data_IF_364660906457
#
_entry.id   IF_364660906457
#
_cell.length_a   1.000
_cell.length_b   1.000
_cell.length_c   1.000
_cell.angle_alpha   90.00
_cell.angle_beta   90.00
_cell.angle_gamma   90.00
#
_symmetry.space_group_name_H-M   'P 1'
#
loop_
_entity.id
_entity.type
_entity.pdbx_description
1 polymer ?
#
# COMPACT_ATOMS: atom_id res chain seq x y z
N UNK A 1 -34.24 18.38 11.89
CA UNK A 1 -35.44 17.50 11.84
C UNK A 1 -36.49 17.26 13.26
N UNK A 2 -36.38 18.78 14.14
CA UNK A 2 -37.11 19.14 15.60
C UNK A 2 -38.39 19.42 14.86
N UNK A 3 -38.10 20.74 14.38
CA UNK A 3 -39.14 21.46 13.77
C UNK A 3 -40.55 20.47 12.83
N UNK A 4 -39.99 19.58 12.25
CA UNK A 4 -40.93 18.86 11.61
C UNK A 4 -41.95 17.66 12.51
N UNK A 5 -41.25 17.33 13.76
CA UNK A 5 -41.97 16.91 14.86
C UNK A 5 -43.15 17.69 15.63
N UNK A 6 -42.79 18.86 16.02
CA UNK A 6 -43.37 19.80 16.32
C UNK A 6 -44.65 19.95 15.82
N UNK A 7 -44.53 20.19 14.56
CA UNK A 7 -45.87 20.92 14.11
C UNK A 7 -46.56 19.74 13.10
N UNK A 8 -46.32 18.57 13.61
CA UNK A 8 -47.12 16.89 13.08
C UNK A 8 -47.84 16.74 14.57
N UNK A 9 -46.96 16.99 15.91
CA UNK A 9 -48.05 16.78 17.16
C UNK A 9 -49.15 17.99 17.01
N UNK A 10 -48.83 19.33 17.04
CA UNK A 10 -49.90 20.59 16.77
C UNK A 10 -51.47 20.03 16.25
N UNK A 11 -50.98 19.31 15.46
CA UNK A 11 -52.08 18.95 14.38
C UNK A 11 -52.70 17.58 15.17
N UNK A 12 -52.16 16.46 15.22
CA UNK A 12 -52.29 15.58 16.04
C UNK A 12 -53.34 16.32 17.31
N UNK A 13 -52.71 16.80 18.23
CA UNK A 13 -54.06 17.20 18.80
C UNK A 13 -54.83 18.20 18.91
N UNK A 14 -54.41 19.15 18.31
CA UNK A 14 -55.90 19.63 17.32
C UNK A 14 -56.71 18.73 16.75
N UNK A 15 -56.55 18.02 16.24
CA UNK A 15 -57.43 16.87 15.49
C UNK A 15 -58.31 16.06 16.45
N UNK A 16 -57.89 15.49 17.48
CA UNK A 16 -58.15 15.23 18.61
C UNK A 16 -59.37 15.63 19.22
N UNK A 17 -59.22 17.14 19.21
CA UNK A 17 -59.81 17.77 20.02
C UNK A 17 -61.39 18.71 19.51
N UNK A 18 -60.83 18.94 17.97
CA UNK A 18 -61.63 19.67 17.41
C UNK A 18 -62.19 18.73 15.80
N UNK A 19 -61.61 17.55 15.68
CA UNK A 19 -61.74 16.81 14.45
C UNK A 19 -60.79 16.78 13.64
N UNK A 20 -60.95 15.74 12.80
CA UNK A 20 -60.19 15.48 11.94
C UNK A 20 -60.13 16.86 10.62
N UNK A 21 -61.63 16.64 10.41
CA UNK A 21 -62.17 17.76 9.38
C UNK A 21 -61.63 18.94 9.17
N UNK A 22 -61.71 19.92 10.45
CA UNK A 22 -60.94 20.98 10.98
C UNK A 22 -59.71 21.27 11.06
N UNK A 23 -59.06 19.91 11.47
CA UNK A 23 -57.48 19.80 11.42
C UNK A 23 -57.27 19.61 9.87
N UNK A 24 -57.81 19.08 8.69
CA UNK A 24 -57.24 19.01 7.25
C UNK A 24 -57.39 20.70 7.28
N UNK A 25 -58.59 21.63 7.29
CA UNK A 25 -58.84 22.38 6.68
C UNK A 25 -58.00 23.24 6.97
N UNK A 26 -57.44 23.74 8.32
CA UNK A 26 -56.90 24.75 9.15
C UNK A 26 -55.03 24.73 8.71
N UNK A 27 -55.08 23.58 8.93
CA UNK A 27 -53.39 23.07 8.60
C UNK A 27 -53.09 22.93 6.81
N UNK A 28 -53.70 23.11 6.40
CA UNK A 28 -54.60 22.82 4.30
C UNK A 28 -53.87 21.35 4.34
N UNK A 29 -53.80 20.53 4.58
CA UNK A 29 -54.11 19.02 4.44
C UNK A 29 -54.93 18.32 4.35
N UNK A 30 -54.21 16.83 4.08
CA UNK A 30 -55.53 15.65 3.66
C UNK A 30 -55.99 15.62 4.82
N UNK A 31 -57.29 14.86 4.67
CA UNK A 31 -57.82 14.16 6.03
C UNK A 31 -57.00 12.69 5.87
N UNK A 32 -56.59 11.93 4.73
CA UNK A 32 -56.05 11.08 4.91
C UNK A 32 -54.58 10.94 5.93
N UNK A 33 -54.21 11.98 5.37
CA UNK A 33 -52.72 12.34 6.12
C UNK A 33 -52.71 12.63 7.31
N UNK A 34 -53.93 13.20 7.99
CA UNK A 34 -54.18 13.36 9.19
C UNK A 34 -54.38 11.83 10.06
N UNK A 35 -55.63 11.09 9.42
CA UNK A 35 -55.72 9.87 10.07
C UNK A 35 -54.84 9.23 10.11
N UNK A 36 -53.25 9.01 9.40
CA UNK A 36 -52.26 7.93 8.84
C UNK A 36 -51.38 8.58 10.32
N UNK A 37 -51.31 10.39 10.99
CA UNK A 37 -51.00 10.71 11.91
C UNK A 37 -51.29 10.19 12.98
N UNK A 38 -52.42 10.17 13.44
CA UNK A 38 -53.44 9.79 14.64
C UNK A 38 -52.73 8.30 15.06
N UNK A 39 -53.05 7.26 14.08
CA UNK A 39 -52.67 6.01 14.08
C UNK A 39 -51.27 5.73 14.60
N UNK A 40 -50.68 6.35 14.53
CA UNK A 40 -48.68 6.92 15.01
C UNK A 40 -48.86 7.05 16.15
N UNK A 41 -49.83 8.12 16.60
CA UNK A 41 -49.82 9.13 17.50
C UNK A 41 -50.06 8.53 19.07
N UNK A 42 -49.33 8.30 19.92
CA UNK A 42 -49.29 7.12 21.21
C UNK A 42 -49.34 8.40 22.54
N UNK A 43 -49.32 9.55 22.12
CA UNK A 43 -49.44 11.00 22.91
C UNK A 43 -48.16 11.66 23.71
N UNK A 44 -46.95 10.77 23.04
CA UNK A 44 -45.54 11.49 22.81
C UNK A 44 -45.21 11.70 21.13
N UNK A 45 -44.57 13.01 21.27
CA UNK A 45 -43.56 13.55 19.69
C UNK A 45 -42.97 12.68 19.23
N UNK A 46 -42.26 11.51 19.86
CA UNK A 46 -41.37 10.45 19.56
C UNK A 46 -41.75 9.58 18.67
N UNK A 47 -43.36 9.06 18.66
CA UNK A 47 -44.27 8.04 18.39
C UNK A 47 -44.35 8.77 16.58
N UNK A 48 -44.16 10.29 16.17
CA UNK A 48 -44.30 10.51 14.97
C UNK A 48 -43.21 10.52 14.22
N UNK A 49 -42.01 9.67 14.80
CA UNK A 49 -40.34 9.98 14.15
C UNK A 49 -40.46 9.18 13.25
N UNK A 50 -40.10 9.61 12.30
CA UNK A 50 -39.68 8.85 10.57
C UNK A 50 -38.65 7.67 11.19
N UNK A 51 -39.15 6.24 11.55
CA UNK A 51 -38.85 5.59 11.49
C UNK A 51 -37.46 4.76 9.68
N UNK A 52 -36.42 4.41 10.48
CA UNK A 52 -35.39 4.29 9.54
C UNK A 52 -36.19 3.44 8.18
N UNK A 53 -36.05 3.18 7.30
CA UNK A 53 -36.40 2.68 6.22
C UNK A 53 -35.46 1.60 5.93
N UNK A 54 -34.70 1.49 6.54
CA UNK A 54 -33.21 0.43 6.60
C UNK A 54 -33.74 -0.71 6.69
N UNK A 55 -33.71 -1.48 6.22
CA UNK A 55 -33.30 -3.24 6.00
C UNK A 55 -33.00 -3.69 7.35
N UNK A 56 -34.01 -4.22 8.76
CA UNK A 56 -33.58 -5.07 9.61
C UNK A 56 -32.52 -5.69 9.18
N UNK A 57 -32.11 -6.59 8.28
CA UNK A 57 -31.37 -8.01 8.12
C UNK A 57 -30.77 -7.55 6.09
N UNK A 58 -29.65 -7.50 6.63
CA UNK A 58 -29.16 -7.41 4.76
C UNK A 58 -28.09 -8.82 4.67
N UNK A 59 -28.61 -9.33 3.75
CA UNK A 59 -28.36 -10.96 3.40
C UNK A 59 -26.83 -10.69 3.06
N UNK A 60 -26.49 -9.61 2.36
CA UNK A 60 -25.09 -8.85 2.12
C UNK A 60 -24.27 -8.55 3.07
N UNK A 61 -24.17 -8.23 4.55
CA UNK A 61 -23.73 -8.08 5.36
C UNK A 61 -22.88 -8.91 5.73
N UNK A 62 -21.25 -8.49 6.47
CA UNK A 62 -20.20 -9.23 6.81
C UNK A 62 -20.71 -10.05 8.18
N UNK A 63 -20.55 -11.21 8.14
CA UNK A 63 -20.58 -11.92 9.54
C UNK A 63 -19.93 -11.71 10.59
N UNK A 64 -20.00 -11.46 11.41
CA UNK A 64 -19.27 -11.09 12.96
C UNK A 64 -17.83 -12.39 12.85
N UNK A 65 -17.91 -13.30 12.27
CA UNK A 65 -16.78 -14.15 12.29
C UNK A 65 -15.76 -13.45 10.91
N UNK A 66 -16.30 -12.86 9.93
CA UNK A 66 -15.46 -12.42 8.67
C UNK A 66 -14.92 -10.89 9.33
N UNK A 67 -15.37 -10.54 10.64
CA UNK A 67 -15.18 -9.17 11.13
C UNK A 67 -14.14 -9.92 11.64
N UNK A 68 -14.36 -10.72 12.12
CA UNK A 68 -13.02 -10.96 13.30
C UNK A 68 -12.08 -11.51 12.88
N UNK A 69 -11.84 -12.00 11.62
CA UNK A 69 -11.16 -12.73 10.64
C UNK A 69 -9.99 -11.37 10.03
N UNK A 70 -11.11 -10.46 9.62
CA UNK A 70 -10.44 -8.91 9.15
C UNK A 70 -9.13 -8.33 10.00
N UNK A 71 -9.93 -8.45 11.42
CA UNK A 71 -9.38 -7.52 12.45
C UNK A 71 -8.17 -8.29 12.59
N UNK A 72 -8.30 -9.81 12.95
CA UNK A 72 -6.74 -10.07 13.48
C UNK A 72 -6.00 -10.32 12.14
N UNK A 73 -6.42 -10.51 11.08
CA UNK A 73 -5.32 -10.41 10.01
C UNK A 73 -4.98 -8.80 9.76
N UNK A 74 -5.66 -7.77 9.84
CA UNK A 74 -4.84 -5.88 10.15
C UNK A 74 -4.36 -6.12 11.12
N UNK A 75 -4.32 -6.68 11.90
CA UNK A 75 -3.25 -6.31 13.94
C UNK A 75 -1.81 -7.45 13.46
N UNK A 76 -1.92 -8.34 12.63
CA UNK A 76 -0.88 -9.11 11.81
C UNK A 76 -0.05 -8.74 10.91
N UNK A 77 -0.71 -8.51 10.07
CA UNK A 77 -0.01 -8.18 8.73
C UNK A 77 -0.09 -6.41 8.18
N UNK A 78 -1.39 -5.90 8.60
CA UNK A 78 -1.45 -4.46 8.32
C UNK A 78 -0.48 -3.58 8.14
N UNK A 79 0.78 -3.81 8.29
CA UNK A 79 2.16 -3.14 8.86
C UNK A 79 2.41 -3.03 7.42
N UNK A 80 2.07 -4.24 6.32
CA UNK A 80 3.12 -5.02 4.96
C UNK A 80 1.95 -4.09 3.80
N UNK A 81 0.40 -3.67 4.33
CA UNK A 81 -0.59 -2.90 3.44
C UNK A 81 -1.77 -4.21 3.03
N UNK A 82 -2.75 -3.61 2.62
CA UNK A 82 -4.24 -4.27 2.67
C UNK A 82 -4.31 -5.28 1.83
N UNK A 83 -3.22 -5.37 0.76
CA UNK A 83 -3.54 -6.17 -0.35
C UNK A 83 -2.90 -7.68 0.58
N UNK A 84 -1.68 -7.69 1.48
CA UNK A 84 -1.24 -8.68 2.27
C UNK A 84 -1.98 -9.02 2.88
N UNK A 85 -2.94 -8.31 3.63
CA UNK A 85 -3.75 -8.47 4.94
C UNK A 85 -5.51 -9.12 4.11
N UNK A 86 -5.51 -8.90 2.91
CA UNK A 86 -6.89 -9.29 1.87
C UNK A 86 -6.22 -11.01 1.27
N UNK A 87 -5.12 -11.25 1.35
CA UNK A 87 -4.35 -12.34 0.38
C UNK A 87 -4.79 -13.03 1.87
N UNK A 88 -4.31 -12.76 2.92
CA UNK A 88 -3.98 -13.84 3.95
C UNK A 88 -5.79 -14.17 4.17
N UNK A 89 -6.28 -13.03 4.78
CA UNK A 89 -8.03 -13.59 4.62
C UNK A 89 -8.90 -14.56 3.61
N UNK A 90 -8.74 -14.31 2.12
CA UNK A 90 -8.84 -15.26 1.16
C UNK A 90 -8.55 -16.56 1.66
N UNK A 91 -7.35 -16.61 2.07
CA UNK A 91 -6.10 -18.00 2.03
C UNK A 91 -6.84 -18.77 3.60
N UNK A 92 -7.78 -17.85 4.32
CA UNK A 92 -8.87 -18.43 5.49
C UNK A 92 -10.09 -18.86 4.74
N UNK A 93 -10.65 -18.63 3.92
CA UNK A 93 -12.39 -18.68 3.59
C UNK A 93 -12.36 -17.17 3.33
N UNK A 94 -12.29 -16.31 3.58
CA UNK A 94 -12.68 -15.14 2.77
C UNK A 94 -12.81 -15.26 1.52
N UNK A 95 -14.42 -14.57 1.27
CA UNK A 95 -15.05 -14.69 -0.47
C UNK A 95 -15.20 -13.73 -0.60
N UNK A 96 -15.05 -12.49 0.03
CA UNK A 96 -15.72 -11.21 -0.89
C UNK A 96 -14.43 -10.17 -1.41
N UNK A 97 -14.70 -9.57 -1.83
CA UNK A 97 -14.12 -8.50 -2.60
C UNK A 97 -13.38 -7.59 -1.72
N UNK A 98 -12.24 -7.31 -2.70
CA UNK A 98 -11.44 -6.52 -1.78
C UNK A 98 -11.95 -5.48 -1.16
N UNK A 99 -12.92 -4.17 -2.26
CA UNK A 99 -13.76 -3.31 -2.13
C UNK A 99 -13.94 -3.33 -0.97
N UNK A 100 -15.14 -4.55 -0.51
CA UNK A 100 -16.22 -4.94 0.56
C UNK A 100 -15.54 -5.04 1.46
N UNK A 101 -13.66 -5.37 2.10
CA UNK A 101 -12.73 -5.69 2.94
C UNK A 101 -12.77 -4.25 3.65
N UNK A 102 -12.04 -3.02 2.49
CA UNK A 102 -11.91 -1.59 2.68
C UNK A 102 -13.45 -1.13 3.29
N UNK A 103 -14.39 -1.29 2.97
CA UNK A 103 -14.90 -0.51 2.87
C UNK A 103 -15.56 -0.99 4.41
N UNK A 104 -15.53 -2.34 5.11
CA UNK A 104 -15.96 -2.69 7.05
C UNK A 104 -14.68 -1.67 7.24
N UNK A 105 -13.22 -2.04 7.00
CA UNK A 105 -12.32 -1.42 7.52
C UNK A 105 -12.34 -0.15 7.93
N UNK A 106 -12.64 0.79 7.41
CA UNK A 106 -13.19 2.31 7.32
C UNK A 106 -14.12 2.31 8.01
N UNK A 107 -15.34 2.28 7.82
CA UNK A 107 -16.87 1.75 8.78
C UNK A 107 -16.71 1.39 10.09
N UNK A 108 -15.61 0.26 10.62
CA UNK A 108 -15.65 0.16 12.01
C UNK A 108 -14.31 0.73 12.36
N UNK A 109 -13.63 1.48 11.73
CA UNK A 109 -13.16 2.52 11.88
C UNK A 109 -11.22 1.75 12.81
N UNK A 110 -10.93 0.45 12.20
CA UNK A 110 -10.26 -0.23 12.51
C UNK A 110 -8.80 -0.02 12.03
N UNK A 111 -8.48 1.18 11.09
CA UNK A 111 -7.44 2.09 10.59
C UNK A 111 -7.75 3.52 10.42
N UNK A 112 -7.13 4.40 11.05
CA UNK A 112 -7.00 6.03 11.09
C UNK A 112 -7.21 6.00 9.59
N UNK A 113 -8.00 6.90 9.21
CA UNK A 113 -7.97 7.70 7.38
C UNK A 113 -6.75 7.80 7.67
N UNK A 114 -6.08 7.86 6.24
CA UNK A 114 -5.19 8.15 5.66
C UNK A 114 -5.22 10.03 5.24
N UNK A 115 -4.25 10.86 5.48
CA UNK A 115 -4.36 12.23 5.21
C UNK A 115 -4.18 11.88 3.49
N UNK A 116 -5.41 13.18 3.07
CA UNK A 116 -5.39 12.74 1.37
C UNK A 116 -4.10 14.05 0.93
N UNK A 117 -2.73 13.41 0.61
CA UNK A 117 -1.97 14.50 -0.49
C UNK A 117 -3.06 14.45 -1.66
N UNK A 118 -2.21 15.40 -2.23
CA UNK A 118 -2.59 16.27 -3.19
C UNK A 118 -2.24 15.30 -4.53
N UNK A 119 -3.46 14.84 -5.16
CA UNK A 119 -2.14 13.70 -6.25
C UNK A 119 -1.77 14.95 -7.32
N UNK A 120 -0.79 14.50 -7.76
CA UNK A 120 0.17 14.64 -8.98
C UNK A 120 -0.65 13.63 -10.38
N UNK A 121 -0.07 14.56 -11.10
CA UNK A 121 -0.49 14.23 -12.48
C UNK A 121 0.33 12.89 -12.81
N UNK A 122 -0.31 12.06 -13.91
CA UNK A 122 0.54 10.73 -13.83
C UNK A 122 1.07 11.31 -15.52
N UNK A 123 2.25 10.49 -14.72
CA UNK A 123 3.45 10.56 -15.70
C UNK A 123 3.73 9.34 -16.31
N UNK A 124 3.58 9.56 -17.88
CA UNK A 124 3.74 8.04 -18.96
C UNK A 124 4.90 7.44 -18.36
N UNK A 125 4.75 6.10 -17.64
CA UNK A 125 5.88 5.59 -17.33
C UNK A 125 6.39 4.25 -18.02
N UNK A 126 7.02 4.53 -18.78
CA UNK A 126 7.79 3.50 -19.14
C UNK A 126 7.86 2.22 -18.37
N UNK A 127 7.11 1.30 -17.93
CA UNK A 127 7.51 0.62 -16.86
C UNK A 127 8.74 -0.88 -17.74
N UNK A 128 8.88 -1.82 -16.74
CA UNK A 128 9.66 -2.80 -17.29
C UNK A 128 8.76 -3.62 -18.14
N UNK A 129 9.12 -4.60 -18.85
CA UNK A 129 7.87 -5.26 -19.87
C UNK A 129 8.43 -6.62 -19.34
N UNK A 130 9.30 -7.14 -19.00
CA UNK A 130 9.69 -8.02 -18.27
C UNK A 130 10.94 -8.24 -16.86
N UNK A 131 10.68 -9.50 -16.56
CA UNK A 131 11.94 -9.16 -15.02
C UNK A 131 13.17 -9.26 -15.47
N UNK A 132 14.23 -8.01 -15.28
CA UNK A 132 15.12 -7.74 -15.52
C UNK A 132 15.22 -6.85 -16.89
N UNK A 133 14.12 -6.24 -17.67
CA UNK A 133 14.62 -5.50 -18.35
C UNK A 133 14.70 -4.26 -18.07
N UNK A 134 14.27 -3.80 -16.92
CA UNK A 134 14.79 -2.51 -16.00
C UNK A 134 14.82 -2.59 -14.42
N UNK A 135 15.95 -2.52 -13.73
CA UNK A 135 16.43 -2.35 -12.42
C UNK A 135 17.32 -0.89 -11.93
N UNK A 136 15.78 -0.79 -11.04
CA UNK A 136 16.62 0.71 -10.34
C UNK A 136 17.13 0.63 -9.38
N UNK A 137 18.30 1.32 -9.18
CA UNK A 137 19.47 0.51 -7.83
C UNK A 137 19.77 2.04 -7.26
N UNK A 138 19.89 1.96 -5.96
CA UNK A 138 20.21 3.36 -5.40
C UNK A 138 20.61 2.55 -3.91
N UNK A 139 21.06 4.41 -2.95
CA UNK A 139 22.00 3.68 -2.04
C UNK A 139 21.33 4.55 -0.81
N UNK A 140 21.06 3.92 0.56
CA UNK A 140 20.70 4.94 1.40
C UNK A 140 21.53 4.69 2.69
N UNK A 141 21.50 5.70 3.60
CA UNK A 141 21.70 5.85 5.09
C UNK A 141 21.34 4.92 5.62
N UNK A 142 21.82 4.18 6.77
CA UNK A 142 21.09 3.44 7.23
C UNK A 142 20.81 4.43 8.91
N UNK A 143 19.75 4.75 9.42
CA UNK A 143 20.03 5.36 10.35
C UNK A 143 20.28 4.78 11.68
N UNK A 144 21.42 5.50 12.60
CA UNK A 144 22.30 5.93 13.81
C UNK A 144 21.32 5.46 14.49
N UNK A 145 19.87 6.00 14.46
CA UNK A 145 18.99 5.89 15.72
C UNK A 145 18.42 4.21 16.29
N UNK A 146 19.29 3.39 15.21
CA UNK A 146 18.62 1.86 15.22
C UNK A 146 19.45 1.21 15.80
N UNK A 147 20.90 1.70 15.77
CA UNK A 147 22.21 1.49 15.53
C UNK A 147 22.92 1.61 17.38
N UNK A 148 22.81 0.22 18.02
CA UNK A 148 23.36 0.30 19.50
C UNK A 148 24.44 -0.77 19.99
N UNK A 149 25.70 -1.07 18.78
CA UNK A 149 26.69 -1.57 18.55
C UNK A 149 27.46 -0.49 18.46
N UNK A 150 28.98 -0.68 19.28
CA UNK A 150 30.23 0.03 18.89
C UNK A 150 30.37 0.50 17.78
N UNK A 151 30.21 1.20 16.67
CA UNK A 151 30.34 1.50 15.54
C UNK A 151 31.69 2.84 15.66
N UNK A 152 32.20 3.53 16.27
CA UNK A 152 32.92 4.28 16.27
C UNK A 152 33.04 5.48 15.46
N UNK A 153 31.93 5.49 14.69
CA UNK A 153 31.73 7.17 13.93
C UNK A 153 31.16 6.11 12.68
N UNK A 154 31.38 4.60 12.37
CA UNK A 154 31.15 3.80 11.33
C UNK A 154 29.80 4.19 11.01
N UNK A 155 29.06 5.09 9.53
CA UNK A 155 27.81 5.06 8.50
C UNK A 155 28.39 3.76 8.15
N UNK A 156 26.72 2.93 8.16
CA UNK A 156 26.65 1.97 7.15
C UNK A 156 25.34 2.45 6.23
N UNK A 157 25.35 1.76 5.05
CA UNK A 157 24.80 2.22 3.81
C UNK A 157 24.01 0.56 3.54
N UNK A 158 23.06 1.20 3.15
CA UNK A 158 21.84 -0.01 2.00
C UNK A 158 21.73 0.51 0.63
N UNK A 159 22.27 -0.55 -0.14
CA UNK A 159 22.23 -0.45 -1.11
C UNK A 159 21.10 -1.60 -1.37
N UNK A 160 19.98 -0.81 -2.23
CA UNK A 160 18.56 -1.44 -2.69
C UNK A 160 18.24 -1.20 -4.40
N UNK A 161 18.47 -2.51 -4.71
CA UNK A 161 18.20 -3.29 -6.63
C UNK A 161 16.58 -3.56 -6.47
N UNK A 162 15.75 -2.75 -7.13
CA UNK A 162 14.66 -3.57 -7.64
C UNK A 162 13.97 -3.56 -9.05
N UNK A 163 13.74 -4.68 -9.48
CA UNK A 163 13.55 -4.96 -10.69
C UNK A 163 12.30 -3.79 -10.58
N UNK A 164 11.94 -3.45 -12.10
CA UNK A 164 10.78 -2.49 -12.06
C UNK A 164 9.39 -3.04 -12.69
N UNK A 165 9.56 -4.56 -13.53
CA UNK A 165 8.70 -5.33 -13.68
C UNK A 165 7.74 -5.92 -12.52
N UNK A 166 8.63 -6.93 -11.82
CA UNK A 166 8.16 -8.13 -10.55
C UNK A 166 8.20 -7.22 -9.63
N UNK A 167 8.80 -5.82 -9.16
CA UNK A 167 8.85 -5.22 -7.90
C UNK A 167 10.18 -6.64 -6.88
N UNK A 168 10.69 -7.32 -7.51
CA UNK A 168 11.58 -7.69 -6.62
C UNK A 168 12.73 -7.08 -6.31
N UNK A 169 13.13 -7.60 -5.50
CA UNK A 169 14.13 -6.41 -4.60
C UNK A 169 15.36 -7.54 -3.90
N UNK A 170 16.81 -6.85 -4.16
CA UNK A 170 17.71 -7.41 -3.37
C UNK A 170 18.34 -5.97 -2.72
N UNK A 171 19.00 -6.39 -1.37
CA UNK A 171 18.93 -5.77 -0.43
C UNK A 171 20.64 -5.56 0.15
N UNK A 172 21.40 -4.48 0.23
CA UNK A 172 22.64 -5.02 0.69
C UNK A 172 23.31 -4.36 1.69
N UNK A 173 23.93 -4.91 2.61
CA UNK A 173 24.54 -3.47 4.19
C UNK A 173 26.05 -3.39 3.67
N UNK A 174 26.56 -2.32 3.40
CA UNK A 174 28.12 -2.04 2.90
C UNK A 174 28.27 -0.65 4.44
N UNK A 175 29.63 -0.88 4.49
CA UNK A 175 30.54 0.13 5.39
C UNK A 175 30.40 1.86 4.48
N UNK A 176 30.60 1.12 3.30
CA UNK A 176 31.02 2.30 2.39
C UNK A 176 30.18 2.57 1.16
N UNK A 177 30.21 4.14 0.52
CA UNK A 177 29.54 4.64 -0.38
C UNK A 177 30.67 4.80 -1.07
N UNK A 178 31.16 3.44 -2.27
CA UNK A 178 32.14 3.26 -2.64
C UNK A 178 31.63 2.52 -4.01
N UNK A 179 32.13 2.70 -5.08
CA UNK A 179 32.20 2.30 -6.81
C UNK A 179 32.96 0.85 -6.51
N UNK A 180 33.70 0.21 -5.85
CA UNK A 180 33.86 -0.95 -5.11
C UNK A 180 32.71 -1.85 -5.05
N UNK A 181 31.88 -1.07 -3.35
CA UNK A 181 31.06 -1.52 -3.01
C UNK A 181 29.95 -2.00 -4.03
N UNK A 182 29.63 -1.10 -4.73
CA UNK A 182 28.36 -1.12 -5.72
C UNK A 182 29.02 -2.14 -7.13
N UNK A 183 30.09 -1.98 -7.43
CA UNK A 183 30.25 -2.86 -7.93
C UNK A 183 30.18 -4.41 -7.85
N UNK A 184 30.79 -4.93 -6.77
CA UNK A 184 30.61 -6.32 -6.05
C UNK A 184 29.62 -6.74 -5.91
N UNK A 185 28.21 -5.77 -5.34
CA UNK A 185 26.91 -5.62 -5.58
C UNK A 185 26.41 -6.35 -6.82
N UNK A 186 26.99 -5.32 -8.15
CA UNK A 186 26.29 -5.83 -8.88
C UNK A 186 26.64 -7.17 -10.00
N UNK A 187 27.58 -7.51 -9.38
CA UNK A 187 28.63 -8.84 -9.64
C UNK A 187 27.74 -10.01 -9.39
N UNK A 188 26.94 -9.76 -8.38
CA UNK A 188 26.32 -10.96 -7.33
C UNK A 188 24.75 -10.62 -7.94
N UNK A 189 24.00 -9.65 -8.75
CA UNK A 189 22.30 -9.17 -8.57
C UNK A 189 22.20 -10.13 -9.53
N UNK A 190 22.35 -10.37 -10.45
CA UNK A 190 21.78 -11.08 -11.47
C UNK A 190 21.51 -12.69 -10.70
N UNK A 191 22.29 -13.25 -10.28
CA UNK A 191 22.31 -14.52 -9.11
C UNK A 191 21.15 -14.25 -8.43
N UNK A 192 21.45 -13.47 -7.41
CA UNK A 192 20.40 -13.22 -6.28
C UNK A 192 19.08 -12.75 -6.81
N UNK A 193 18.75 -11.66 -7.87
CA UNK A 193 17.65 -11.24 -8.26
C UNK A 193 17.17 -12.83 -9.16
N UNK A 194 17.89 -14.21 -9.76
CA UNK A 194 17.32 -15.12 -10.60
C UNK A 194 16.90 -15.01 -12.06
N UNK A 195 17.52 -13.51 -12.72
CA UNK A 195 17.48 -13.86 -13.80
C UNK A 195 18.25 -12.38 -14.44
N UNK A 196 18.52 -12.74 -15.70
CA UNK A 196 19.09 -11.44 -16.37
C UNK A 196 18.86 -10.02 -16.14
N UNK A 197 19.86 -8.79 -16.16
CA UNK A 197 19.24 -7.49 -15.84
C UNK A 197 20.24 -7.34 -17.15
N UNK A 198 19.45 -6.39 -18.54
CA UNK A 198 19.49 -5.75 -19.39
C UNK A 198 19.77 -4.24 -19.23
N UNK A 199 18.84 -3.50 -18.38
CA UNK A 199 18.99 -2.14 -18.26
C UNK A 199 19.29 -1.82 -16.30
N UNK A 200 20.01 -1.35 -15.77
CA UNK A 200 20.29 -0.94 -15.08
C UNK A 200 20.15 0.81 -14.53
N UNK A 201 19.14 1.57 -13.75
CA UNK A 201 19.20 2.35 -13.95
C UNK A 201 19.36 3.44 -12.46
N UNK A 202 20.10 4.45 -12.28
CA UNK A 202 21.14 4.82 -11.31
C UNK A 202 20.59 6.51 -10.99
N UNK A 203 21.14 7.00 -10.33
CA UNK A 203 21.06 8.08 -10.12
C UNK A 203 22.46 8.99 -10.69
N UNK A 204 22.94 9.98 -10.59
CA UNK A 204 24.31 10.61 -10.93
C UNK A 204 25.15 10.42 -10.02
N UNK A 205 25.33 9.79 -8.77
CA UNK A 205 26.05 8.93 -8.17
C UNK A 205 27.54 9.16 -7.89
N UNK A 206 28.56 9.62 -7.38
CA UNK A 206 30.03 9.22 -7.74
C UNK A 206 30.05 7.93 -7.70
N UNK A 207 29.47 6.80 -6.51
CA UNK A 207 29.72 5.59 -6.41
C UNK A 207 28.76 4.64 -7.89
N UNK A 208 28.22 5.37 -8.67
CA UNK A 208 28.24 4.35 -9.55
C UNK A 208 28.59 5.04 -11.32
N UNK A 209 29.06 6.40 -11.28
CA UNK A 209 29.44 6.48 -12.41
C UNK A 209 30.51 8.11 -12.11
N UNK A 210 31.40 8.06 -12.74
CA UNK A 210 32.32 9.04 -12.48
C UNK A 210 31.56 10.54 -13.40
N UNK A 211 32.00 11.31 -13.17
CA UNK A 211 31.99 12.80 -13.71
C UNK A 211 32.94 12.83 -15.25
N UNK A 212 31.98 12.49 -16.50
CA UNK A 212 32.38 12.92 -17.78
C UNK A 212 33.36 13.95 -18.13
N UNK A 213 32.73 14.82 -17.10
CA UNK A 213 33.75 16.61 -17.29
C UNK A 213 35.17 16.49 -16.78
N UNK A 214 35.02 15.27 -15.77
CA UNK A 214 36.54 15.38 -15.10
C UNK A 214 37.22 14.32 -15.45
N UNK A 215 36.94 13.23 -15.97
CA UNK A 215 37.57 12.12 -16.48
C UNK A 215 36.75 11.06 -17.48
N UNK A 216 37.67 10.95 -18.45
CA UNK A 216 37.41 9.94 -19.22
C UNK A 216 37.18 8.64 -19.09
N UNK A 217 38.23 8.34 -17.74
CA UNK A 217 38.11 6.47 -17.65
C UNK A 217 36.80 6.73 -17.18
N UNK A 218 36.36 5.35 -17.11
CA UNK A 218 35.38 4.56 -16.75
C UNK A 218 35.38 4.12 -15.43
N UNK A 219 34.40 4.27 -14.03
CA UNK A 219 34.33 3.82 -13.09
C UNK A 219 34.56 2.71 -12.94
N UNK A 220 34.66 1.75 -11.60
CA UNK A 220 34.53 0.42 -11.82
C UNK A 220 33.49 -0.18 -11.86
N UNK A 221 31.95 0.60 -11.20
CA UNK A 221 30.55 -0.04 -11.72
C UNK A 221 30.57 0.04 -13.16
N UNK A 222 30.59 1.14 -13.94
CA UNK A 222 30.63 0.98 -15.39
C UNK A 222 31.21 -0.29 -16.29
N UNK A 223 32.48 -0.19 -15.60
CA UNK A 223 33.14 -1.40 -16.36
C UNK A 223 32.50 -2.68 -16.03
N UNK A 224 31.98 -2.88 -14.39
CA UNK A 224 31.55 -4.46 -14.32
C UNK A 224 30.41 -4.38 -14.96
N UNK A 225 29.53 -3.14 -15.36
CA UNK A 225 28.01 -3.12 -15.52
C UNK A 225 28.39 -4.33 -17.60
N UNK A 226 29.54 -2.97 -18.23
CA UNK A 226 29.40 -3.17 -19.37
C UNK A 226 30.17 -4.76 -19.87
N UNK A 227 31.15 -5.53 -18.85
CA UNK A 227 31.55 -6.60 -19.17
C UNK A 227 30.18 -8.56 -18.46
N UNK A 228 29.14 -7.40 -18.19
CA UNK A 228 27.96 -8.26 -17.74
C UNK A 228 26.62 -7.83 -19.35
N UNK A 229 26.98 -7.33 -19.81
CA UNK A 229 26.43 -6.63 -20.94
C UNK A 229 25.14 -5.85 -20.60
N UNK A 230 25.10 -5.31 -19.56
CA UNK A 230 24.00 -4.43 -19.14
C UNK A 230 24.31 -3.24 -19.27
N UNK A 231 23.17 -2.26 -19.74
CA UNK A 231 23.08 -1.15 -19.89
C UNK A 231 22.69 -0.32 -18.81
N UNK A 232 23.49 1.06 -19.10
CA UNK A 232 23.65 1.89 -17.77
C UNK A 232 22.45 3.17 -18.04
N UNK A 233 21.62 3.69 -17.15
CA UNK A 233 20.19 4.59 -17.76
C UNK A 233 20.78 5.50 -16.51
N UNK A 234 20.86 6.44 -16.86
CA UNK A 234 21.21 8.04 -15.60
C UNK A 234 19.96 8.52 -15.44
N UNK A 235 19.29 8.55 -14.21
CA UNK A 235 18.11 9.88 -14.25
C UNK A 235 18.37 10.97 -14.49
N UNK A 236 17.96 11.67 -15.27
CA UNK A 236 17.59 13.21 -15.44
C UNK A 236 17.91 13.80 -14.09
N UNK A 237 18.98 14.96 -14.12
CA UNK A 237 19.18 16.01 -13.10
C UNK A 237 17.30 16.36 -12.68
N UNK A 238 17.30 16.87 -11.55
CA UNK A 238 16.39 16.72 -10.93
C UNK A 238 14.92 16.40 -11.07
N UNK A 239 15.15 14.86 -11.31
CA UNK A 239 14.35 14.05 -12.11
C UNK A 239 13.90 12.90 -10.75
N UNK A 240 13.65 13.39 -9.62
CA UNK A 240 13.82 12.08 -8.38
C UNK A 240 12.12 10.79 -9.15
N UNK A 241 11.61 11.62 -9.63
CA UNK A 241 10.35 10.69 -9.99
C UNK A 241 10.70 9.71 -10.69
N UNK A 242 11.80 9.65 -11.62
CA UNK A 242 11.85 8.68 -12.94
C UNK A 242 13.24 7.27 -11.39
N UNK A 243 13.63 7.54 -10.52
CA UNK A 243 13.88 6.54 -9.45
C UNK A 243 12.57 6.24 -8.50
N UNK A 244 11.51 6.46 -8.06
CA UNK A 244 10.03 6.35 -7.59
C UNK A 244 9.94 5.37 -6.99
N UNK A 245 10.24 3.68 -7.59
CA UNK A 245 10.17 2.73 -6.99
C UNK A 245 11.32 2.31 -6.22
N UNK A 246 12.21 2.94 -5.91
CA UNK A 246 13.17 2.34 -4.99
C UNK A 246 13.23 3.01 -4.21
N UNK A 247 12.82 4.88 -4.30
CA UNK A 247 12.79 5.58 -3.36
C UNK A 247 10.98 5.34 -2.10
N UNK A 248 10.38 4.54 -3.17
CA UNK A 248 9.35 3.96 -2.57
C UNK A 248 9.71 2.80 -1.34
N UNK A 249 10.41 2.19 -1.92
CA UNK A 249 10.83 1.12 -0.94
C UNK A 249 11.95 1.24 0.09
N UNK A 250 12.51 2.21 -0.46
CA UNK A 250 13.52 3.52 1.22
C UNK A 250 12.20 3.03 2.05
N UNK A 251 10.97 4.30 1.39
CA UNK A 251 10.16 4.65 2.64
C UNK A 251 9.49 3.44 3.37
N UNK A 252 9.11 2.21 2.81
CA UNK A 252 8.62 0.64 3.07
C UNK A 252 9.90 0.69 4.44
N UNK A 253 10.89 0.55 3.90
CA UNK A 253 12.43 0.33 4.72
C UNK A 253 12.23 0.87 6.42
N UNK A 254 12.18 1.96 5.56
CA UNK A 254 11.52 3.49 6.72
C UNK A 254 11.06 2.68 8.07
N UNK A 255 9.48 2.68 7.46
CA UNK A 255 8.41 2.18 8.57
C UNK A 255 7.97 0.70 8.68
N UNK A 256 9.04 -0.12 8.31
CA UNK A 256 9.04 -1.85 8.70
C UNK A 256 10.28 -2.09 9.73
N UNK A 257 11.25 -1.91 9.29
CA UNK A 257 12.52 -2.55 9.61
C UNK A 257 13.13 -1.30 10.65
N UNK A 258 13.85 0.04 10.03
CA UNK A 258 14.50 0.75 10.56
C UNK A 258 13.73 1.51 11.46
N UNK A 259 12.42 2.01 11.43
CA UNK A 259 11.95 2.50 12.60
C UNK A 259 10.94 1.30 14.12
N UNK A 260 11.20 0.75 13.74
CA UNK A 260 10.77 -0.58 14.43
C UNK A 260 11.97 -1.37 15.41
N UNK A 261 13.28 -1.78 14.62
CA UNK A 261 14.24 -2.34 15.07
C UNK A 261 15.32 -1.54 15.77
N UNK A 262 15.90 -2.17 16.37
CA UNK A 262 17.15 -1.76 17.06
C UNK A 262 18.37 -2.93 16.94
N UNK A 263 19.36 -2.72 16.24
CA UNK A 263 20.09 -3.68 16.03
C UNK A 263 21.44 -3.69 17.14
N UNK A 264 21.99 -5.04 18.16
CA UNK A 264 22.38 -5.00 19.07
C UNK A 264 23.94 -5.50 18.54
N UNK A 265 24.78 -5.93 16.84
CA UNK A 265 25.54 -5.90 16.18
C UNK A 265 25.38 -5.79 14.64
N UNK A 266 26.13 -6.07 13.86
CA UNK A 266 26.13 -5.58 12.48
C UNK A 266 25.99 -7.62 12.08
N UNK A 267 26.05 -8.20 12.42
CA UNK A 267 25.40 -10.00 11.79
C UNK A 267 23.98 -9.34 12.39
N UNK A 268 23.89 -9.06 13.21
CA UNK A 268 21.87 -8.98 13.48
C UNK A 268 21.49 -7.77 12.36
N UNK A 269 21.86 -7.21 12.35
CA UNK A 269 21.56 -5.49 11.32
C UNK A 269 21.68 -6.47 10.10
N UNK A 270 22.31 -7.30 9.28
CA UNK A 270 22.53 -7.91 8.57
C UNK A 270 21.39 -8.84 7.79
N UNK A 271 21.89 -10.10 8.71
CA UNK A 271 20.29 -10.88 9.22
C UNK A 271 18.92 -10.70 9.02
N UNK A 272 18.54 -8.94 10.18
CA UNK A 272 17.15 -8.45 9.79
C UNK A 272 17.02 -7.66 8.58
N UNK A 273 17.70 -7.68 7.41
CA UNK A 273 17.78 -6.89 6.19
C UNK A 273 17.45 -8.14 5.15
N UNK A 274 18.08 -9.10 5.48
CA UNK A 274 17.94 -10.49 4.83
C UNK A 274 16.64 -10.49 5.05
N UNK A 275 16.17 -10.98 6.08
CA UNK A 275 14.83 -11.33 6.44
C UNK A 275 14.11 -10.25 5.89
N UNK A 276 13.61 -8.55 6.10
CA UNK A 276 13.40 -8.11 5.69
C UNK A 276 13.14 -8.12 3.99
N UNK A 277 14.01 -8.71 3.21
CA UNK A 277 14.06 -8.24 1.77
C UNK A 277 13.20 -9.65 1.39
N UNK A 278 13.17 -11.28 1.92
CA UNK A 278 13.00 -12.24 1.50
C UNK A 278 11.29 -11.68 2.09
N UNK A 279 10.93 -11.06 2.93
CA UNK A 279 9.54 -10.68 3.40
C UNK A 279 8.90 -9.74 2.60
N UNK A 280 9.87 -9.26 1.68
CA UNK A 280 9.69 -7.73 0.99
C UNK A 280 9.23 -9.08 -0.37
N UNK A 281 9.68 -10.07 -0.64
CA UNK A 281 9.50 -10.12 -1.93
C UNK A 281 8.73 -11.12 -1.88
N UNK A 282 8.04 -11.98 -0.54
CA UNK A 282 6.89 -12.81 -0.59
C UNK A 282 5.64 -11.76 -0.28
N UNK A 283 5.55 -10.47 -0.21
CA UNK A 283 4.77 -9.88 0.40
C UNK A 283 3.43 -9.81 -1.30
N UNK A 284 2.08 -10.02 -0.96
CA UNK A 284 1.26 -9.37 -2.01
C UNK A 284 1.12 -7.76 -1.90
N UNK A 285 1.41 -7.27 -3.22
CA UNK A 285 1.32 -5.83 -3.92
C UNK A 285 -0.04 -5.72 -4.42
N UNK A 286 -0.82 -4.43 -4.09
CA UNK A 286 -2.10 -4.50 -4.94
C UNK A 286 -1.31 -3.79 -6.33
N UNK A 287 -0.26 -3.52 -6.79
CA UNK A 287 0.02 -2.93 -8.33
C UNK A 287 0.62 -4.22 -8.84
N UNK A 288 0.53 -5.09 -8.21
CA UNK A 288 0.82 -6.39 -8.53
C UNK A 288 -0.38 -7.81 -8.80
N UNK A 289 -1.66 -6.73 -9.01
CA UNK A 289 -2.86 -7.57 -8.75
C UNK A 289 -2.88 -8.50 -7.61
N UNK A 290 -2.31 -8.51 -6.77
CA UNK A 290 -2.61 -9.09 -5.59
C UNK A 290 -1.34 -10.26 -5.36
N UNK A 291 -0.23 -10.22 -6.64
CA UNK A 291 0.74 -11.37 -6.09
C UNK A 291 1.78 -10.64 -5.80
N UNK A 292 3.18 -11.71 -5.11
CA UNK A 292 4.18 -10.95 -4.60
C UNK A 292 5.35 -10.90 -5.34
N UNK A 293 6.14 -9.82 -5.82
CA UNK A 293 7.39 -10.32 -6.16
C UNK A 293 8.25 -11.59 -6.68
N UNK A 294 7.87 -12.69 -5.98
CA UNK A 294 8.32 -14.31 -6.21
C UNK A 294 7.20 -14.86 -7.35
N UNK A 295 6.04 -14.46 -6.79
CA UNK A 295 5.14 -15.05 -7.75
C UNK A 295 5.37 -14.24 -8.64
N UNK A 296 5.22 -13.07 -9.36
CA UNK A 296 5.28 -12.57 -10.64
C UNK A 296 6.83 -12.78 -11.36
N UNK A 297 7.53 -13.46 -10.62
CA UNK A 297 9.35 -13.89 -11.60
C UNK A 297 8.53 -15.46 -11.86
N UNK A 298 7.71 -15.94 -10.98
CA UNK A 298 7.63 -17.77 -11.40
C UNK A 298 6.45 -17.68 -11.80
N UNK A 299 5.47 -17.22 -12.29
CA UNK A 299 4.71 -16.71 -13.13
C UNK A 299 5.04 -16.72 -14.50
N UNK A 300 6.01 -15.65 -15.01
CA UNK A 300 6.88 -15.15 -16.02
C UNK A 300 7.67 -16.24 -16.61
N UNK A 301 8.33 -16.77 -16.02
CA UNK A 301 9.28 -17.69 -16.32
C UNK A 301 8.63 -19.21 -16.64
N UNK A 302 7.50 -19.72 -16.30
CA UNK A 302 6.71 -20.61 -16.22
C UNK A 302 6.09 -20.65 -17.83
N UNK A 303 5.49 -19.34 -17.69
CA UNK A 303 4.48 -18.91 -19.04
C UNK A 303 5.50 -18.94 -20.16
N UNK A 304 6.35 -18.50 -20.40
CA UNK A 304 7.73 -18.75 -21.29
C UNK A 304 8.25 -19.97 -21.03
N UNK A 305 8.31 -20.78 -20.70
CA UNK A 305 8.82 -22.46 -21.07
C UNK A 305 7.49 -23.18 -21.27
N UNK A 306 6.33 -22.93 -21.60
CA UNK A 306 5.24 -23.39 -21.71
C UNK A 306 5.21 -23.00 -23.53
N UNK A 307 5.81 -21.86 -23.94
CA UNK A 307 6.09 -21.18 -25.26
C UNK A 307 6.83 -22.01 -25.98
N UNK A 308 7.64 -22.13 -25.28
CA UNK A 308 9.55 -23.53 -25.90
C UNK A 308 8.86 -24.80 -26.35
N UNK A 309 7.80 -25.11 -25.86
CA UNK A 309 7.04 -26.81 -25.96
C UNK A 309 6.07 -26.46 -26.81
N UNK A 310 5.94 -25.59 -27.19
CA UNK A 310 4.25 -25.94 -28.49
C UNK A 310 5.18 -25.32 -30.08
#
# INVERSE_FOLDING_TARGET
MAKITTLTTDKNQYALKYGVTNAARKYQTNRQFVYRQLKKYDGNVRSLALRSRKPKHSPNAHTEEELTLIRRMLKRNGVYGLAEVYVRCCSRGYTRSFGSMCRQIRKKGYRKPAIHRKSYTNYNRMDGEYPGHKVQIDIKYVPMECIRFPCYGQQYYQITAIDEYSRRRVLKIVKEKSTYETGEFLRNLETKMGFPIRIIQVDNGSEFVNDENRTEKKGRFQRIAESLGMQIRRTRPYSPWQNGKVERSHREDGKILYGRKVFTSEKELRKQVQKHEDRYNRTAKISLKFKSPDQMVTEYFSNCNICLDS
#
